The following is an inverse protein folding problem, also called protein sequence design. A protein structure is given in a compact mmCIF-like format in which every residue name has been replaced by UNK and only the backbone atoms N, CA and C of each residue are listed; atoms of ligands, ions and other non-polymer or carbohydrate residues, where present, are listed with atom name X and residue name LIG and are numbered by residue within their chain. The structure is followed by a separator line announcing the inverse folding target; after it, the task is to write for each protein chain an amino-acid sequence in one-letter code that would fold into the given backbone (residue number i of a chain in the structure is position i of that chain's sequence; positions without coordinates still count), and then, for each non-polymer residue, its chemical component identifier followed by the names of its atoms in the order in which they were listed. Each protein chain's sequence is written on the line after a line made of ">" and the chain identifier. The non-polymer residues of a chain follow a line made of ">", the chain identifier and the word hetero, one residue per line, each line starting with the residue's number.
data_IF_842066369667
#
_entry.id   IF_842066369667
#
_cell.length_a   1.000
_cell.length_b   1.000
_cell.length_c   1.000
_cell.angle_alpha   90.00
_cell.angle_beta   90.00
_cell.angle_gamma   90.00
#
_symmetry.space_group_name_H-M   'P 1'
#
loop_
_entity.id
_entity.type
_entity.pdbx_description
1 polymer ?
#
# COMPACT_ATOMS: atom_id res chain seq x y z
N UNK A 1 57.10 5.12 -21.68
CA UNK A 1 58.40 4.14 -21.36
C UNK A 1 58.44 3.84 -23.58
N UNK A 2 57.72 2.62 -23.59
CA UNK A 2 57.50 2.16 -24.93
C UNK A 2 57.45 2.81 -26.38
N UNK A 3 56.45 3.95 -26.60
CA UNK A 3 56.25 4.80 -27.28
C UNK A 3 57.63 5.39 -27.67
N UNK A 4 58.40 5.89 -26.44
CA UNK A 4 60.14 6.86 -26.26
C UNK A 4 60.78 5.43 -27.05
N UNK A 5 61.19 4.35 -26.39
CA UNK A 5 61.95 4.16 -26.88
C UNK A 5 61.54 3.39 -28.70
N UNK A 6 60.33 3.00 -29.40
CA UNK A 6 60.29 3.17 -30.83
C UNK A 6 60.56 4.64 -31.21
N UNK A 7 60.11 5.92 -30.47
CA UNK A 7 60.78 6.95 -31.53
C UNK A 7 62.58 7.18 -31.52
N UNK A 8 63.15 6.92 -30.22
CA UNK A 8 64.56 6.64 -30.33
C UNK A 8 64.78 5.85 -31.50
N UNK A 9 64.60 4.60 -31.60
CA UNK A 9 65.07 3.62 -32.21
C UNK A 9 64.19 3.81 -34.49
N UNK A 10 63.64 4.50 -34.21
CA UNK A 10 63.12 5.36 -35.32
C UNK A 10 63.99 6.21 -35.47
N UNK A 11 65.00 7.11 -34.64
CA UNK A 11 65.59 8.42 -34.99
C UNK A 11 66.86 7.60 -35.58
N UNK A 12 67.28 6.29 -34.63
CA UNK A 12 68.43 5.58 -35.11
C UNK A 12 68.76 5.00 -36.49
N UNK A 13 67.60 4.61 -36.62
CA UNK A 13 67.30 3.97 -38.20
C UNK A 13 67.55 4.92 -39.23
N UNK A 14 67.13 6.16 -38.89
CA UNK A 14 66.82 7.43 -39.92
C UNK A 14 68.31 7.61 -40.31
N UNK A 15 69.55 7.56 -39.57
CA UNK A 15 70.66 8.10 -39.45
C UNK A 15 71.55 6.95 -40.12
N UNK A 16 71.16 6.05 -40.50
CA UNK A 16 72.04 4.60 -40.92
C UNK A 16 71.88 4.23 -42.47
N UNK A 17 73.08 4.36 -43.52
CA UNK A 17 73.11 4.13 -45.04
C UNK A 17 72.37 2.26 -45.14
N UNK A 18 71.12 2.29 -45.53
CA UNK A 18 70.83 1.74 -46.28
C UNK A 18 70.37 0.02 -46.24
N UNK A 19 70.92 -0.67 -45.39
CA UNK A 19 71.00 -1.92 -44.89
C UNK A 19 70.07 -2.26 -43.94
N UNK A 20 69.78 -1.43 -42.98
CA UNK A 20 69.58 -1.88 -41.72
C UNK A 20 68.27 -1.07 -41.94
N UNK A 21 67.85 -0.94 -42.48
CA UNK A 21 66.29 0.34 -42.82
C UNK A 21 65.31 -1.47 -43.14
N UNK A 22 65.77 -2.30 -43.91
CA UNK A 22 65.34 -3.50 -44.38
C UNK A 22 64.29 -4.21 -43.15
N UNK A 23 65.17 -4.69 -42.61
CA UNK A 23 65.39 -5.52 -41.59
C UNK A 23 64.45 -4.83 -40.14
N UNK A 24 64.44 -3.29 -40.44
CA UNK A 24 63.66 -2.87 -38.91
C UNK A 24 62.01 -2.49 -39.39
N UNK A 25 61.69 -2.55 -40.18
CA UNK A 25 60.61 -2.40 -40.93
C UNK A 25 59.82 -3.61 -40.60
N UNK A 26 59.57 -4.78 -40.53
CA UNK A 26 59.17 -5.67 -39.95
C UNK A 26 59.13 -5.85 -38.44
N UNK A 27 60.50 -5.26 -37.75
CA UNK A 27 60.58 -5.81 -36.51
C UNK A 27 59.19 -4.60 -35.49
N UNK A 28 59.41 -3.27 -36.23
CA UNK A 28 58.07 -2.02 -36.24
C UNK A 28 56.77 -2.27 -36.19
N UNK A 29 56.62 -3.27 -37.50
CA UNK A 29 55.26 -3.52 -38.41
C UNK A 29 55.17 -4.87 -36.69
N UNK A 30 55.60 -5.62 -36.33
CA UNK A 30 55.57 -6.50 -35.26
C UNK A 30 55.23 -6.07 -34.05
N UNK A 31 55.89 -4.89 -33.22
CA UNK A 31 55.66 -3.96 -32.37
C UNK A 31 54.41 -3.33 -32.48
N UNK A 32 53.93 -3.03 -33.17
CA UNK A 32 52.66 -1.85 -33.42
C UNK A 32 51.90 -3.23 -33.57
N UNK A 33 51.85 -4.03 -34.27
CA UNK A 33 50.61 -5.10 -34.11
C UNK A 33 50.44 -5.92 -32.92
N UNK A 34 51.60 -6.03 -31.98
CA UNK A 34 51.40 -6.62 -30.39
C UNK A 34 50.76 -5.15 -29.40
N UNK A 35 51.05 -4.63 -29.66
CA UNK A 35 50.78 -3.35 -29.20
C UNK A 35 49.19 -3.02 -28.93
N UNK A 36 49.35 -2.91 -30.48
CA UNK A 36 47.56 -2.98 -30.98
C UNK A 36 46.98 -4.06 -30.21
N UNK A 37 46.99 -5.24 -30.04
CA UNK A 37 46.38 -6.35 -29.59
C UNK A 37 46.38 -6.59 -28.27
N UNK A 38 47.33 -5.81 -27.31
CA UNK A 38 47.35 -5.69 -26.02
C UNK A 38 46.30 -4.31 -25.94
N UNK A 39 46.18 -3.62 -26.39
CA UNK A 39 45.78 -1.84 -26.68
C UNK A 39 44.20 -2.60 -26.30
N UNK A 40 44.07 -3.39 -27.41
CA UNK A 40 42.48 -4.30 -27.57
C UNK A 40 42.16 -5.07 -26.52
N UNK A 41 43.00 -5.56 -26.49
CA UNK A 41 42.60 -6.49 -24.65
C UNK A 41 42.36 -5.47 -23.94
N UNK A 42 43.73 -4.48 -23.11
CA UNK A 42 43.14 -3.60 -22.38
C UNK A 42 41.71 -3.00 -22.20
N UNK A 43 41.50 -2.78 -23.49
CA UNK A 43 40.20 -1.57 -24.09
C UNK A 43 39.12 -2.67 -23.64
N UNK A 44 38.69 -3.76 -24.33
CA UNK A 44 38.27 -4.71 -23.97
C UNK A 44 37.63 -5.07 -22.27
N UNK A 45 39.07 -5.42 -21.95
CA UNK A 45 39.04 -5.74 -20.00
C UNK A 45 38.45 -4.52 -19.45
N UNK A 46 38.75 -3.15 -19.83
CA UNK A 46 38.16 -1.72 -19.24
C UNK A 46 36.68 -1.46 -19.43
N UNK A 47 35.99 -1.91 -20.47
CA UNK A 47 34.75 -2.13 -21.05
C UNK A 47 34.19 -3.14 -19.67
N UNK A 48 34.53 -4.30 -20.13
CA UNK A 48 34.22 -5.17 -18.89
C UNK A 48 33.73 -4.79 -17.72
N UNK A 49 35.05 -4.26 -17.43
CA UNK A 49 35.34 -4.06 -15.93
C UNK A 49 34.24 -2.70 -15.50
N UNK A 50 34.06 -1.70 -16.62
CA UNK A 50 32.95 -0.90 -16.42
C UNK A 50 31.77 -0.80 -16.65
N UNK A 51 31.04 -2.56 -17.27
CA UNK A 51 29.81 -2.89 -17.65
C UNK A 51 29.97 -3.54 -16.11
N UNK A 52 30.99 -4.09 -15.68
CA UNK A 52 30.48 -5.18 -14.13
C UNK A 52 30.14 -3.86 -13.40
N UNK A 53 31.17 -2.62 -12.93
CA UNK A 53 30.53 -1.97 -11.93
C UNK A 53 29.31 -1.30 -12.01
N UNK A 54 28.79 -0.90 -13.46
CA UNK A 54 27.42 -0.73 -13.84
C UNK A 54 26.26 -1.86 -13.28
N UNK A 55 26.52 -2.94 -13.20
CA UNK A 55 25.66 -3.69 -12.86
C UNK A 55 25.80 -4.05 -11.63
N UNK A 56 27.14 -3.57 -10.70
CA UNK A 56 27.19 -3.85 -9.50
C UNK A 56 26.70 -3.07 -9.06
N UNK A 57 26.40 -1.49 -9.23
CA UNK A 57 25.83 -0.54 -8.73
C UNK A 57 24.24 -0.61 -8.65
N UNK A 58 23.80 -0.72 -9.82
CA UNK A 58 22.04 -1.43 -10.08
C UNK A 58 21.85 -2.40 -8.95
N UNK A 59 22.57 -3.21 -8.88
CA UNK A 59 22.64 -4.31 -8.09
C UNK A 59 22.10 -3.73 -6.67
N UNK A 60 23.27 -2.64 -6.25
CA UNK A 60 23.54 -2.72 -4.82
C UNK A 60 22.19 -1.17 -4.29
N UNK A 61 21.83 -0.40 -5.63
CA UNK A 61 20.52 0.53 -5.37
C UNK A 61 19.89 -0.47 -5.32
N UNK A 62 19.03 -1.44 -5.79
CA UNK A 62 18.13 -2.18 -5.92
C UNK A 62 18.12 -2.93 -4.30
N UNK A 63 19.29 -3.80 -4.13
CA UNK A 63 19.50 -3.84 -2.74
C UNK A 63 19.03 -2.97 -2.03
N UNK A 64 19.65 -1.80 -1.83
CA UNK A 64 18.72 -0.47 -0.91
C UNK A 64 17.43 -0.39 -1.04
N UNK A 65 16.89 0.08 -2.17
CA UNK A 65 15.72 0.27 -2.39
C UNK A 65 14.83 -0.74 -2.34
N UNK A 66 15.08 -2.26 -1.54
CA UNK A 66 14.11 -3.48 -1.36
C UNK A 66 14.47 -2.85 0.22
N UNK A 67 15.05 -2.71 0.88
CA UNK A 67 15.50 -2.40 2.66
C UNK A 67 15.15 -1.03 2.69
N UNK A 68 14.36 0.13 1.68
CA UNK A 68 14.34 0.98 2.53
C UNK A 68 12.37 0.44 1.94
N UNK A 69 11.89 0.24 1.18
CA UNK A 69 10.56 -0.25 1.08
C UNK A 69 10.31 -0.98 2.05
N UNK A 70 11.10 -2.23 2.64
CA UNK A 70 10.65 -2.79 4.02
C UNK A 70 10.88 -2.16 5.05
N UNK A 71 11.60 -0.75 5.53
CA UNK A 71 11.49 -0.15 6.24
C UNK A 71 10.55 0.82 6.64
N UNK A 72 10.49 0.97 5.36
CA UNK A 72 8.99 2.21 5.05
C UNK A 72 7.79 1.39 5.52
N UNK A 73 7.87 0.69 5.05
CA UNK A 73 6.39 -0.63 5.53
C UNK A 73 6.12 -0.63 6.45
N UNK A 74 7.18 -1.18 7.16
CA UNK A 74 7.00 -1.36 8.68
C UNK A 74 6.66 -0.04 9.35
N UNK A 75 7.18 1.06 8.81
CA UNK A 75 7.15 2.51 9.87
C UNK A 75 5.13 2.68 9.56
N UNK A 76 5.13 2.80 7.65
CA UNK A 76 3.75 2.83 7.76
C UNK A 76 2.76 1.83 8.23
N UNK A 77 3.06 0.91 8.73
CA UNK A 77 2.29 -0.42 9.40
C UNK A 77 1.90 0.69 11.02
N UNK A 78 3.29 0.36 11.78
CA UNK A 78 3.44 1.04 13.20
C UNK A 78 2.28 2.22 13.02
N UNK A 79 2.68 3.70 12.05
CA UNK A 79 1.81 4.75 11.93
C UNK A 79 0.14 4.31 12.08
N UNK A 80 -0.30 3.18 11.01
CA UNK A 80 -1.51 2.46 11.03
C UNK A 80 -1.95 2.04 12.35
N UNK A 81 -1.08 1.25 13.01
CA UNK A 81 -1.28 0.69 14.56
C UNK A 81 -1.42 1.69 15.00
N UNK A 82 -1.00 2.55 15.58
CA UNK A 82 -0.49 3.80 16.40
C UNK A 82 -2.28 4.44 16.31
N UNK A 83 -2.20 5.09 15.05
CA UNK A 83 -3.69 5.85 14.75
C UNK A 83 -4.35 4.62 15.21
N UNK A 84 -5.07 3.72 14.98
CA UNK A 84 -5.71 2.69 15.53
C UNK A 84 -6.05 2.30 17.46
N UNK A 85 -4.75 2.59 17.96
CA UNK A 85 -4.30 1.78 19.22
C UNK A 85 -4.87 3.68 19.60
N UNK A 86 -4.93 4.59 19.15
CA UNK A 86 -4.74 5.97 19.98
C UNK A 86 -6.51 6.40 19.52
N UNK A 87 -7.02 5.81 18.46
CA UNK A 87 -8.55 6.10 18.00
C UNK A 87 -9.04 5.13 19.08
N UNK A 88 -8.84 3.96 19.56
CA UNK A 88 -9.15 3.07 20.29
C UNK A 88 -9.37 3.50 21.97
N UNK A 89 -7.62 3.77 22.09
CA UNK A 89 -7.95 4.87 23.47
C UNK A 89 -8.39 5.94 24.04
N UNK A 90 -9.12 6.61 22.89
CA UNK A 90 -9.90 7.62 22.82
C UNK A 90 -11.33 7.41 23.15
N UNK A 91 -11.59 6.33 22.35
CA UNK A 91 -12.90 5.51 22.45
C UNK A 91 -13.31 5.03 24.01
N UNK A 92 -12.20 4.59 24.64
CA UNK A 92 -12.32 3.87 26.08
C UNK A 92 -12.53 5.22 27.11
N UNK A 93 -11.37 6.08 26.62
CA UNK A 93 -11.64 7.08 28.02
C UNK A 93 -12.78 8.18 27.34
N UNK A 94 -13.24 7.96 26.32
CA UNK A 94 -14.72 8.72 26.01
C UNK A 94 -16.67 7.97 26.36
N UNK A 95 -15.65 6.43 27.10
CA UNK A 95 -16.90 5.34 27.26
C UNK A 95 -16.85 5.66 29.11
N UNK A 96 -16.03 6.06 29.25
CA UNK A 96 -16.21 6.48 30.75
C UNK A 96 -17.26 7.57 31.35
N UNK A 97 -17.26 8.46 30.44
CA UNK A 97 -18.34 9.36 30.19
C UNK A 97 -19.37 8.80 29.47
N UNK A 98 -20.85 8.64 29.99
CA UNK A 98 -22.04 7.71 29.81
C UNK A 98 -22.08 6.73 29.50
N UNK A 99 -22.08 5.39 30.25
CA UNK A 99 -22.55 4.05 30.87
C UNK A 99 -24.03 4.21 29.90
N UNK A 100 -24.18 4.29 28.91
CA UNK A 100 -25.47 3.87 27.94
C UNK A 100 -25.46 3.58 26.49
N UNK A 101 -25.24 2.56 26.49
CA UNK A 101 -26.09 1.39 25.08
C UNK A 101 -25.12 0.14 24.70
N UNK A 102 -25.48 -1.14 25.15
CA UNK A 102 -25.79 -1.78 24.42
C UNK A 102 -26.00 -1.49 22.86
N UNK A 103 -25.72 -2.24 21.96
CA UNK A 103 -26.54 -2.27 20.48
C UNK A 103 -24.99 -1.09 19.56
N UNK A 104 -24.14 -1.59 19.76
CA UNK A 104 -22.92 -1.51 18.55
C UNK A 104 -22.60 -3.02 17.74
N UNK A 105 -23.85 -3.12 17.22
CA UNK A 105 -23.60 -4.43 15.89
C UNK A 105 -22.86 -3.54 14.54
N UNK A 106 -22.26 -4.08 14.26
CA UNK A 106 -21.83 -4.07 13.07
C UNK A 106 -22.67 -2.49 11.99
N UNK A 107 -21.21 -1.95 11.90
CA UNK A 107 -20.93 -0.48 10.90
C UNK A 107 -19.95 0.11 10.81
N UNK A 108 -19.15 0.34 9.84
CA UNK A 108 -17.92 0.54 10.00
C UNK A 108 -17.06 1.41 10.39
N UNK A 109 -16.04 0.75 11.32
CA UNK A 109 -14.82 1.56 11.59
C UNK A 109 -14.32 2.24 10.75
N UNK A 110 -14.66 3.58 10.29
CA UNK A 110 -14.11 3.99 9.18
C UNK A 110 -12.43 4.39 9.42
N UNK A 111 -12.06 3.82 8.47
CA UNK A 111 -10.73 3.32 7.84
C UNK A 111 -9.57 4.55 8.30
N UNK A 112 -9.08 5.15 9.27
CA UNK A 112 -8.27 5.86 9.26
C UNK A 112 -7.25 5.64 8.73
N UNK A 113 -6.68 6.72 7.62
CA UNK A 113 -5.34 6.71 6.97
C UNK A 113 -5.45 5.97 5.76
N UNK A 114 -6.98 5.71 5.08
CA UNK A 114 -7.40 4.75 4.46
C UNK A 114 -6.36 5.24 2.92
N UNK A 115 -5.97 6.36 2.26
CA UNK A 115 -5.10 6.58 1.31
C UNK A 115 -3.62 5.82 1.50
N UNK A 116 -2.89 6.18 3.28
CA UNK A 116 -2.24 5.41 3.57
C UNK A 116 -2.14 4.05 3.23
N UNK A 117 -3.31 3.11 4.08
CA UNK A 117 -3.48 1.25 3.82
C UNK A 117 -3.17 1.19 1.97
N UNK A 118 -4.23 1.71 1.23
CA UNK A 118 -3.58 1.45 0.15
C UNK A 118 -2.64 1.79 -0.62
N UNK A 119 -2.01 2.61 0.02
CA UNK A 119 -0.23 2.57 -0.84
C UNK A 119 0.30 1.61 -0.48
N UNK A 120 0.40 0.94 1.00
CA UNK A 120 1.33 -0.19 1.41
C UNK A 120 0.79 -1.50 1.07
N UNK A 121 -0.73 -1.40 0.72
CA UNK A 121 -1.25 -2.95 0.13
C UNK A 121 -0.62 -2.59 -1.61
N UNK A 122 -0.79 -1.77 -2.26
CA UNK A 122 -0.22 -1.24 -3.95
C UNK A 122 0.93 -1.49 -4.05
N UNK A 123 1.66 -1.48 -3.16
CA UNK A 123 3.29 -1.14 -2.97
C UNK A 123 3.59 -2.27 -3.06
N UNK A 124 3.38 -3.31 -1.45
CA UNK A 124 3.41 -4.33 -0.83
C UNK A 124 3.29 -5.33 -2.38
N UNK A 125 1.82 -5.28 -2.20
CA UNK A 125 1.16 -6.15 -3.70
C UNK A 125 2.25 -6.69 -5.22
N UNK A 126 2.96 -5.16 -5.45
CA UNK A 126 3.85 -5.03 -6.51
C UNK A 126 4.97 -5.71 -6.37
N UNK A 127 5.58 -5.08 -5.31
CA UNK A 127 7.10 -5.53 -5.04
C UNK A 127 6.99 -7.05 -4.98
N UNK A 128 5.89 -7.55 -4.48
CA UNK A 128 5.70 -9.08 -4.02
C UNK A 128 5.91 -9.82 -5.33
N UNK A 129 4.88 -9.42 -6.40
CA UNK A 129 4.72 -9.57 -7.84
C UNK A 129 6.17 -10.12 -8.68
N UNK A 130 6.54 -8.61 -8.51
CA UNK A 130 7.78 -8.48 -9.27
C UNK A 130 9.28 -9.58 -8.76
N UNK A 131 9.25 -9.45 -7.30
CA UNK A 131 10.19 -10.49 -6.81
C UNK A 131 9.78 -11.36 -6.84
N UNK A 132 8.59 -12.14 -7.08
CA UNK A 132 8.41 -13.28 -7.49
C UNK A 132 8.48 -14.07 -8.72
N UNK A 133 8.25 -13.16 -9.81
CA UNK A 133 8.89 -13.48 -11.33
C UNK A 133 10.09 -13.41 -11.27
N UNK A 134 10.51 -12.52 -10.82
CA UNK A 134 11.88 -12.74 -10.78
C UNK A 134 12.64 -13.94 -10.33
N UNK A 135 11.89 -14.38 -9.19
CA UNK A 135 12.39 -15.73 -8.77
C UNK A 135 12.40 -16.69 -9.52
N UNK A 136 10.58 -16.80 -10.04
CA UNK A 136 10.51 -17.57 -10.87
C UNK A 136 11.46 -18.63 -12.05
N UNK A 137 11.66 -16.74 -12.69
CA UNK A 137 12.10 -16.62 -13.74
C UNK A 137 14.21 -17.09 -13.66
N UNK A 138 14.39 -17.12 -12.11
CA UNK A 138 15.70 -17.42 -12.00
C UNK A 138 15.78 -18.81 -12.21
N UNK A 139 14.65 -19.59 -11.41
CA UNK A 139 14.53 -20.97 -11.02
C UNK A 139 14.71 -21.52 -12.95
N UNK A 140 13.58 -21.06 -13.24
CA UNK A 140 13.29 -21.88 -14.82
C UNK A 140 14.78 -21.69 -15.85
N UNK A 141 15.23 -20.22 -15.58
CA UNK A 141 16.18 -19.81 -16.67
C UNK A 141 17.99 -20.77 -16.39
N UNK A 142 17.65 -20.70 -14.74
CA UNK A 142 19.18 -20.90 -14.14
C UNK A 142 19.04 -22.22 -13.48
N UNK A 143 18.90 -23.02 -13.37
CA UNK A 143 18.33 -24.05 -12.66
C UNK A 143 19.63 -24.53 -12.00
N UNK A 144 19.30 -24.87 -10.40
CA UNK A 144 20.49 -25.50 -9.55
C UNK A 144 20.52 -26.65 -9.17
N UNK A 145 21.45 -27.29 -8.49
CA UNK A 145 21.11 -28.53 -8.21
C UNK A 145 20.22 -28.46 -6.69
N UNK A 146 19.13 -29.55 -6.41
CA UNK A 146 18.56 -29.96 -5.79
C UNK A 146 19.03 -29.64 -4.31
N UNK A 147 20.13 -30.38 -4.65
CA UNK A 147 20.70 -30.38 -3.02
C UNK A 147 21.42 -29.17 -2.19
N UNK A 148 21.85 -28.23 -3.00
CA UNK A 148 22.25 -26.66 -2.78
C UNK A 148 20.88 -25.56 -2.66
N UNK A 149 19.81 -25.48 -4.21
CA UNK A 149 18.96 -25.36 -3.58
C UNK A 149 17.35 -25.71 -4.60
N UNK A 150 16.48 -26.83 -3.08
CA UNK A 150 15.52 -27.32 -3.84
C UNK A 150 14.16 -25.98 -3.55
N UNK A 151 13.58 -26.04 -4.92
CA UNK A 151 12.29 -25.34 -6.03
C UNK A 151 11.21 -25.28 -4.73
N UNK A 152 10.99 -26.25 -3.95
CA UNK A 152 9.74 -26.58 -3.27
C UNK A 152 10.15 -25.74 -1.92
N UNK A 153 11.33 -25.35 -1.57
CA UNK A 153 11.37 -24.51 -0.55
C UNK A 153 11.03 -23.03 -0.48
N UNK A 154 10.78 -23.04 -1.99
CA UNK A 154 10.06 -21.10 -2.39
C UNK A 154 8.72 -21.18 -1.86
N UNK A 155 8.24 -20.09 -1.41
CA UNK A 155 6.63 -19.60 -1.40
C UNK A 155 6.48 -19.39 -2.81
N UNK A 156 7.15 -18.97 -4.07
CA UNK A 156 7.48 -18.23 -5.23
C UNK A 156 6.89 -20.32 -6.01
N UNK A 157 7.15 -21.52 -5.45
CA UNK A 157 6.23 -22.60 -5.68
C UNK A 157 4.87 -22.25 -5.24
N UNK A 158 4.17 -21.93 -4.35
CA UNK A 158 2.98 -21.87 -3.87
C UNK A 158 2.22 -21.59 -4.79
N UNK A 159 0.83 -22.22 -5.69
CA UNK A 159 0.02 -21.23 -6.73
C UNK A 159 -0.65 -19.74 -5.85
N UNK A 160 -0.45 -18.69 -6.69
CA UNK A 160 -0.69 -17.22 -6.25
C UNK A 160 -2.33 -17.21 -5.79
N UNK A 161 -3.16 -18.07 -6.31
CA UNK A 161 -4.58 -18.30 -5.90
C UNK A 161 -4.64 -18.92 -4.81
N UNK A 162 -3.81 -19.68 -4.34
CA UNK A 162 -3.34 -19.70 -2.52
C UNK A 162 -3.18 -19.02 -1.53
N UNK A 163 -2.36 -18.12 -2.01
CA UNK A 163 -1.89 -17.25 -1.03
C UNK A 163 -3.10 -15.87 -0.80
N UNK A 164 -4.18 -15.87 -1.12
CA UNK A 164 -5.08 -14.51 -0.82
C UNK A 164 -4.90 -13.45 -1.38
N UNK A 165 -5.26 -12.34 -0.75
CA UNK A 165 -5.17 -11.16 -0.92
C UNK A 165 -4.75 -10.61 -2.75
N UNK A 166 -5.44 -10.82 -3.57
CA UNK A 166 -5.53 -10.30 -4.93
C UNK A 166 -3.98 -11.05 -5.70
N UNK A 167 -3.53 -11.49 -4.58
CA UNK A 167 -2.22 -11.54 -5.33
C UNK A 167 -1.92 -12.88 -6.89
N UNK A 168 -3.24 -13.10 -7.09
CA UNK A 168 -3.35 -14.00 -8.38
C UNK A 168 -3.45 -13.19 -10.03
N UNK A 169 -5.00 -12.18 -9.50
CA UNK A 169 -4.75 -11.39 -10.77
C UNK A 169 -3.99 -10.08 -11.20
N UNK A 170 -3.38 -9.71 -12.40
CA UNK A 170 -3.27 -8.75 -12.49
C UNK A 170 -4.25 -7.27 -12.09
N UNK A 171 -4.81 -7.03 -12.75
CA UNK A 171 -5.73 -5.79 -12.52
C UNK A 171 -6.73 -6.49 -11.63
N UNK A 172 -6.98 -5.47 -10.23
CA UNK A 172 -7.81 -5.60 -9.19
C UNK A 172 -8.47 -4.41 -9.52
N UNK A 173 -10.12 -4.11 -9.28
CA UNK A 173 -9.97 -3.18 -8.83
C UNK A 173 -10.41 -2.66 -7.44
N UNK A 174 -10.40 -1.36 -6.95
CA UNK A 174 -10.23 -0.87 -6.04
C UNK A 174 -11.09 -2.04 -5.00
N UNK A 175 -12.40 -2.05 -5.37
CA UNK A 175 -13.66 -2.44 -4.86
C UNK A 175 -13.08 -4.48 -4.36
N UNK A 176 -13.02 -5.06 -5.33
CA UNK A 176 -12.71 -6.52 -4.84
C UNK A 176 -11.04 -6.52 -3.97
N UNK A 177 -9.82 -5.62 -4.04
CA UNK A 177 -9.14 -5.20 -3.29
C UNK A 177 -9.56 -5.16 -1.93
N UNK A 178 -10.52 -4.01 -1.59
CA UNK A 178 -11.41 -4.21 -0.46
C UNK A 178 -11.41 -5.07 0.39
N UNK A 179 -12.90 -5.96 -0.62
CA UNK A 179 -13.52 -7.21 -0.06
C UNK A 179 -12.29 -8.19 0.32
N UNK A 180 -11.53 -8.26 0.10
CA UNK A 180 -9.91 -9.75 -0.42
C UNK A 180 -9.24 -9.00 1.23
N UNK A 181 -9.05 -7.51 1.07
CA UNK A 181 -7.99 -7.36 2.38
C UNK A 181 -9.43 -6.88 3.75
N UNK A 182 -10.35 -7.10 3.56
CA UNK A 182 -11.14 -6.79 4.73
C UNK A 182 -11.20 -5.07 5.19
N UNK A 183 -11.56 -4.57 4.04
CA UNK A 183 -11.24 -2.89 3.73
C UNK A 183 -9.85 -2.33 4.41
N UNK A 184 -8.61 -3.00 3.63
CA UNK A 184 -7.31 -2.87 3.98
C UNK A 184 -7.14 -3.15 5.92
N UNK A 185 -7.52 -3.82 6.39
CA UNK A 185 -7.78 -4.28 7.71
C UNK A 185 -5.85 -4.25 7.73
N UNK A 186 -5.56 -3.65 9.12
CA UNK A 186 -4.45 -3.95 9.40
C UNK A 186 -3.35 -5.44 9.36
N UNK A 187 -4.45 -6.17 10.00
CA UNK A 187 -4.28 -7.72 10.16
C UNK A 187 -3.89 -8.42 8.65
N UNK A 188 -4.85 -7.72 7.50
CA UNK A 188 -4.45 -8.32 5.81
C UNK A 188 -3.11 -7.57 5.14
N UNK A 189 -3.12 -6.15 5.86
CA UNK A 189 -1.53 -5.34 5.33
C UNK A 189 -0.38 -5.91 6.27
N UNK A 190 -0.61 -6.71 7.58
CA UNK A 190 0.54 -7.72 8.02
C UNK A 190 1.32 -8.63 7.63
N UNK A 191 -0.27 -9.23 7.12
CA UNK A 191 0.16 -10.25 6.46
C UNK A 191 1.19 -10.75 5.38
N UNK A 192 0.70 -9.33 4.41
CA UNK A 192 0.62 -9.13 2.94
C UNK A 192 2.58 -8.40 3.14
N UNK A 193 2.49 -7.98 4.29
CA UNK A 193 4.37 -7.61 4.92
C UNK A 193 5.12 -8.49 4.89
N UNK A 194 4.37 -9.81 5.59
CA UNK A 194 5.34 -11.07 6.23
C UNK A 194 5.61 -11.67 4.46
N UNK A 195 4.41 -11.63 3.43
CA UNK A 195 4.75 -12.59 2.44
C UNK A 195 5.88 -11.62 1.24
N UNK A 196 6.13 -10.53 1.34
CA UNK A 196 6.99 -9.08 1.03
C UNK A 196 8.18 -9.54 1.10
N UNK A 197 8.13 -10.12 2.95
CA UNK A 197 9.73 -10.01 3.90
C UNK A 197 10.71 -11.24 3.30
N UNK A 198 9.69 -12.43 3.13
CA UNK A 198 9.35 -14.14 2.65
C UNK A 198 10.30 -13.94 1.44
N UNK A 199 9.52 -13.41 0.32
CA UNK A 199 9.71 -13.59 -0.94
C UNK A 199 10.91 -12.45 -2.03
N UNK A 200 10.65 -11.33 -0.81
CA UNK A 200 12.22 -10.76 -1.61
C UNK A 200 13.43 -11.38 -0.76
N UNK A 201 13.22 -11.78 0.43
CA UNK A 201 14.99 -13.11 1.30
C UNK A 201 14.64 -13.78 -0.01
N UNK A 202 14.05 -14.45 -0.75
CA UNK A 202 14.13 -15.65 -1.58
C UNK A 202 14.47 -15.76 -2.87
N UNK A 203 14.16 -13.91 -3.07
CA UNK A 203 15.09 -13.62 -4.32
C UNK A 203 16.19 -13.13 -4.21
N UNK A 204 16.76 -12.20 -2.87
CA UNK A 204 17.65 -11.96 -3.37
C UNK A 204 18.95 -13.04 -3.03
N UNK A 205 18.67 -14.16 -1.99
CA UNK A 205 19.31 -14.96 -1.75
C UNK A 205 19.58 -15.84 -3.36
N UNK A 206 18.21 -16.51 -3.74
CA UNK A 206 18.61 -16.83 -5.27
C UNK A 206 19.35 -16.01 -6.00
N UNK A 207 19.51 -14.77 -5.87
CA UNK A 207 20.52 -14.15 -6.98
C UNK A 207 22.15 -14.28 -6.35
N UNK A 208 21.79 -13.94 -5.24
CA UNK A 208 23.14 -14.39 -4.64
C UNK A 208 23.89 -16.10 -5.21
N UNK A 209 23.39 -16.20 -5.03
CA UNK A 209 23.92 -18.28 -5.65
C UNK A 209 24.19 -18.17 -6.89
N UNK A 210 23.10 -17.77 -7.70
CA UNK A 210 23.66 -16.91 -9.43
C UNK A 210 24.98 -15.96 -9.67
N UNK A 211 25.42 -15.50 -8.65
CA UNK A 211 26.32 -14.77 -8.51
C UNK A 211 27.27 -14.91 -8.00
N UNK A 212 26.89 -16.41 -7.41
CA UNK A 212 28.75 -17.00 -6.90
C UNK A 212 29.72 -17.95 -7.36
N UNK A 213 30.89 -17.13 -7.29
CA UNK A 213 31.58 -18.16 -8.51
C UNK A 213 31.95 -19.19 -9.00
N UNK A 214 31.46 -20.37 -8.03
CA UNK A 214 31.92 -22.00 -8.64
C UNK A 214 30.97 -21.93 -10.15
N UNK A 215 29.99 -21.04 -10.37
CA UNK A 215 29.40 -21.74 -12.11
C UNK A 215 30.51 -20.39 -12.79
N UNK A 216 31.57 -20.49 -12.81
CA UNK A 216 32.10 -19.24 -13.63
C UNK A 216 33.06 -20.27 -14.41
N UNK A 217 33.26 -21.83 -13.30
CA UNK A 217 34.46 -22.76 -14.25
C UNK A 217 34.19 -24.11 -14.28
N UNK A 218 32.44 -24.72 -13.68
CA UNK A 218 32.01 -25.44 -14.40
C UNK A 218 31.74 -25.55 -15.56
N UNK A 219 32.37 -26.53 -16.40
CA UNK A 219 32.11 -27.14 -17.84
C UNK A 219 30.75 -27.73 -17.54
N UNK A 220 29.35 -27.24 -17.86
CA UNK A 220 28.07 -28.32 -17.93
C UNK A 220 28.31 -29.52 -18.33
N UNK A 221 28.47 -30.75 -18.17
CA UNK A 221 28.99 -32.30 -18.61
C UNK A 221 27.78 -32.37 -19.91
N UNK A 222 26.49 -31.71 -19.66
CA UNK A 222 24.99 -32.49 -20.55
C UNK A 222 25.55 -31.25 -21.61
N UNK A 223 26.53 -30.81 -21.94
CA UNK A 223 26.20 -29.80 -23.62
C UNK A 223 26.13 -31.26 -24.75
N UNK A 224 25.17 -31.39 -25.28
CA UNK A 224 25.15 -31.93 -26.42
C UNK A 224 25.85 -31.19 -27.67
N UNK A 225 26.52 -31.68 -28.84
CA UNK A 225 27.32 -31.00 -29.70
C UNK A 225 25.56 -30.71 -30.46
N UNK A 226 26.12 -28.89 -30.77
CA UNK A 226 24.94 -28.05 -31.64
C UNK A 226 24.43 -26.91 -30.78
N UNK A 227 23.70 -27.02 -29.88
CA UNK A 227 23.57 -25.53 -29.06
C UNK A 227 24.69 -24.22 -28.89
N UNK A 228 24.18 -23.25 -29.05
CA UNK A 228 24.45 -22.14 -28.82
C UNK A 228 25.39 -22.19 -27.19
N UNK A 229 26.67 -21.79 -26.73
CA UNK A 229 26.55 -21.48 -25.63
C UNK A 229 25.71 -20.33 -25.36
N UNK A 230 24.95 -20.88 -23.43
CA UNK A 230 24.12 -19.56 -23.17
C UNK A 230 25.38 -18.25 -22.95
N UNK A 231 24.18 -17.19 -22.83
CA UNK A 231 25.49 -16.56 -22.81
C UNK A 231 25.99 -16.01 -21.51
N UNK A 232 27.24 -15.54 -21.13
CA UNK A 232 27.55 -15.92 -19.90
C UNK A 232 27.12 -14.70 -19.16
N UNK A 233 26.37 -15.92 -17.14
CA UNK A 233 26.08 -15.07 -16.42
C UNK A 233 25.52 -13.71 -16.09
N UNK A 234 26.72 -13.05 -16.01
CA UNK A 234 26.56 -11.58 -16.10
C UNK A 234 25.63 -11.16 -17.60
N UNK A 235 25.41 -11.32 -18.24
CA UNK A 235 24.72 -10.58 -19.29
C UNK A 235 22.91 -10.71 -19.01
N UNK A 236 22.67 -12.26 -18.08
CA UNK A 236 21.79 -13.26 -17.97
C UNK A 236 20.93 -12.21 -16.39
N UNK A 237 22.06 -11.91 -15.70
CA UNK A 237 21.57 -11.58 -14.43
C UNK A 237 21.08 -10.05 -14.83
N UNK A 238 20.70 -9.16 -15.50
CA UNK A 238 20.40 -7.59 -15.93
C UNK A 238 19.36 -8.05 -16.25
N UNK A 239 18.74 -8.93 -16.79
CA UNK A 239 17.09 -9.31 -17.53
C UNK A 239 16.89 -9.56 -16.44
N UNK A 240 16.92 -10.33 -14.80
CA UNK A 240 16.45 -9.96 -14.27
C UNK A 240 16.30 -8.82 -13.22
N UNK A 241 17.33 -8.31 -12.70
CA UNK A 241 17.63 -6.95 -12.29
C UNK A 241 17.02 -5.57 -12.40
N UNK A 242 17.04 -5.46 -13.94
CA UNK A 242 16.77 -3.98 -14.49
C UNK A 242 14.97 -3.85 -14.07
N UNK A 243 13.97 -5.10 -14.26
CA UNK A 243 12.66 -4.89 -14.14
C UNK A 243 12.47 -5.03 -12.78
N UNK A 244 13.02 -6.11 -11.73
CA UNK A 244 12.80 -5.48 -10.48
C UNK A 244 13.01 -4.35 -9.90
N UNK A 245 14.65 -3.83 -10.23
CA UNK A 245 14.79 -2.51 -9.78
C UNK A 245 13.65 -1.35 -9.85
N UNK A 246 13.12 -1.14 -11.34
CA UNK A 246 12.35 -0.50 -11.50
C UNK A 246 10.95 -0.48 -10.75
N UNK A 247 10.79 -1.59 -10.65
CA UNK A 247 9.44 -2.07 -9.53
C UNK A 247 9.73 -1.71 -8.23
N UNK A 248 10.77 -1.86 -7.50
CA UNK A 248 11.01 -1.13 -6.71
C UNK A 248 10.91 -0.02 -6.21
N UNK A 249 11.99 0.87 -6.87
CA UNK A 249 12.05 1.63 -6.81
C UNK A 249 10.64 2.62 -7.12
N UNK A 250 9.91 2.62 -8.31
CA UNK A 250 8.35 3.08 -8.59
C UNK A 250 7.68 2.43 -6.48
N UNK A 251 7.77 1.12 -6.13
CA UNK A 251 6.74 1.04 -4.77
C UNK A 251 7.37 1.89 -3.85
N UNK A 252 8.90 2.29 -3.60
CA UNK A 252 9.23 2.77 -2.73
C UNK A 252 8.99 4.48 -2.88
N UNK A 253 8.93 5.05 -4.10
CA UNK A 253 8.51 6.14 -4.03
C UNK A 253 7.47 6.76 -4.20
N UNK A 254 6.40 5.94 -4.27
CA UNK A 254 4.66 5.58 -4.03
C UNK A 254 4.40 5.58 -2.90
N UNK A 255 4.92 5.31 -1.79
CA UNK A 255 5.02 4.50 -0.42
C UNK A 255 4.67 5.65 0.45
N UNK A 256 6.54 5.88 -0.43
CA UNK A 256 7.04 7.21 0.94
C UNK A 256 6.22 8.63 0.44
N UNK A 257 5.80 8.88 -0.43
CA UNK A 257 5.16 10.40 -0.80
C UNK A 257 3.80 10.02 0.14
N UNK A 258 2.99 8.71 -0.17
CA UNK A 258 1.75 8.42 0.66
C UNK A 258 1.99 8.92 2.00
N UNK A 259 3.47 8.04 2.31
CA UNK A 259 3.84 8.30 4.20
C UNK A 259 4.37 9.64 4.55
N UNK A 260 5.30 10.03 3.76
CA UNK A 260 5.32 11.85 4.13
C UNK A 260 4.05 12.65 4.10
N UNK A 261 3.12 12.07 3.18
CA UNK A 261 1.74 13.33 2.95
C UNK A 261 0.83 12.99 4.32
N UNK A 262 0.87 11.61 4.85
CA UNK A 262 0.19 11.13 6.16
C UNK A 262 0.55 11.47 7.86
N UNK A 263 2.20 11.56 7.19
CA UNK A 263 3.03 11.77 8.61
C UNK A 263 3.14 13.98 9.01
N UNK A 264 3.21 13.76 7.58
CA UNK A 264 2.91 15.39 7.87
C UNK A 264 1.78 15.67 8.08
N UNK A 265 0.41 16.06 8.06
CA UNK A 265 -0.72 15.97 8.77
C UNK A 265 -0.64 15.60 9.58
N UNK A 266 -0.25 14.35 10.62
CA UNK A 266 -0.49 13.65 11.88
C UNK A 266 0.39 14.94 13.13
N UNK A 267 1.76 15.34 11.86
CA UNK A 267 2.69 16.18 12.92
C UNK A 267 2.24 17.25 13.11
N UNK A 268 1.60 17.77 12.00
CA UNK A 268 0.73 19.36 11.72
C UNK A 268 -0.08 19.34 12.78
N UNK A 269 -1.06 18.17 12.98
CA UNK A 269 -2.25 18.14 14.03
C UNK A 269 -1.50 18.23 15.37
N UNK A 270 -0.48 17.67 15.51
CA UNK A 270 0.33 17.97 17.23
C UNK A 270 1.15 19.11 17.61
N UNK A 271 1.42 20.01 16.49
CA UNK A 271 1.90 21.50 16.97
C UNK A 271 1.00 22.72 16.54
N UNK A 272 0.19 22.41 15.81
CA UNK A 272 -1.29 23.39 15.57
C UNK A 272 -2.50 23.68 16.03
N UNK A 273 -2.43 22.91 17.77
CA UNK A 273 -3.36 22.50 18.75
C UNK A 273 -3.48 23.78 19.28
N UNK A 274 -4.37 25.07 18.43
CA UNK A 274 -4.57 26.01 19.51
C UNK A 274 -6.23 25.96 19.13
N UNK A 275 -6.45 27.34 17.88
CA UNK A 275 -7.52 27.96 17.77
C UNK A 275 -8.59 27.94 17.06
N UNK A 276 -7.68 27.61 15.84
CA UNK A 276 -8.82 27.74 14.22
C UNK A 276 -8.83 25.83 13.42
N UNK A 277 -8.21 25.40 13.76
CA UNK A 277 -8.66 23.83 13.72
C UNK A 277 -9.82 23.11 14.41
N UNK A 278 -9.41 23.45 15.47
CA UNK A 278 -10.55 22.91 16.74
C UNK A 278 -11.77 23.44 16.89
N UNK A 279 -12.36 24.57 16.04
CA UNK A 279 -13.51 25.31 15.85
C UNK A 279 -14.27 24.58 14.71
N UNK A 280 -13.11 24.39 13.82
CA UNK A 280 -14.04 23.30 12.08
C UNK A 280 -14.38 22.04 12.84
N UNK A 281 -13.38 21.54 13.42
CA UNK A 281 -13.72 20.26 13.80
C UNK A 281 -14.51 19.61 14.86
N UNK A 282 -14.62 20.82 15.52
CA UNK A 282 -15.78 21.13 16.78
C UNK A 282 -16.89 20.85 15.74
N UNK A 283 -17.72 22.32 14.98
CA UNK A 283 -18.60 22.11 13.74
C UNK A 283 -18.81 20.66 13.33
N UNK A 284 -17.94 20.36 12.79
CA UNK A 284 -17.99 18.57 11.92
C UNK A 284 -18.68 17.66 12.92
N UNK A 285 -17.61 17.93 14.39
CA UNK A 285 -18.49 16.75 15.21
C UNK A 285 -20.30 17.27 15.86
N UNK A 286 -20.11 17.94 15.62
CA UNK A 286 -21.24 18.88 15.88
C UNK A 286 -22.46 18.21 14.96
N UNK A 287 -22.11 18.67 13.36
CA UNK A 287 -22.92 18.05 12.03
C UNK A 287 -23.08 16.61 12.56
N UNK A 288 -22.15 15.46 12.75
CA UNK A 288 -21.91 14.22 12.87
C UNK A 288 -22.57 13.64 13.80
N UNK A 289 -22.70 14.33 14.81
CA UNK A 289 -23.50 13.93 16.19
C UNK A 289 -25.46 14.34 15.87
N UNK A 290 -25.61 15.34 15.28
CA UNK A 290 -26.99 15.92 15.25
C UNK A 290 -27.29 15.09 14.05
N UNK A 291 -26.91 14.40 12.90
CA UNK A 291 -26.75 13.31 11.63
C UNK A 291 -27.43 12.47 12.27
N UNK A 292 -26.79 11.80 13.48
CA UNK A 292 -26.59 10.47 14.50
C UNK A 292 -27.84 10.62 14.98
N UNK A 293 -28.49 11.93 15.79
CA UNK A 293 -29.75 12.00 16.45
C UNK A 293 -30.87 12.24 15.73
N UNK A 294 -30.79 12.40 14.13
CA UNK A 294 -31.81 12.72 13.58
C UNK A 294 -31.65 11.07 12.80
N UNK A 295 -31.09 10.21 12.40
CA UNK A 295 -31.04 9.10 12.24
C UNK A 295 -31.61 8.25 13.00
N UNK A 296 -31.19 8.28 14.43
CA UNK A 296 -32.39 7.50 15.58
C UNK A 296 -33.44 7.76 15.42
N UNK A 297 -34.04 9.13 15.65
CA UNK A 297 -35.78 9.70 15.14
C UNK A 297 -36.01 8.86 14.23
N UNK A 298 -35.49 8.99 13.20
CA UNK A 298 -36.06 8.32 11.55
C UNK A 298 -36.24 6.87 11.71
N UNK A 299 -35.30 6.16 12.73
CA UNK A 299 -35.70 4.25 12.64
C UNK A 299 -36.47 4.61 13.60
N UNK A 300 -36.61 5.46 14.72
CA UNK A 300 -37.45 5.28 15.55
C UNK A 300 -39.00 5.17 14.96
N UNK A 301 -39.50 6.55 14.22
CA UNK A 301 -40.64 6.92 13.51
C UNK A 301 -40.98 6.15 12.56
N UNK A 302 -39.86 4.74 11.53
CA UNK A 302 -39.89 3.99 10.71
C UNK A 302 -40.59 2.42 11.53
N UNK A 303 -40.22 2.47 12.66
CA UNK A 303 -40.50 1.30 13.65
C UNK A 303 -42.30 1.57 13.88
N UNK A 304 -42.51 3.11 14.77
CA UNK A 304 -43.54 2.93 14.71
C UNK A 304 -44.75 3.12 14.26
N UNK A 305 -43.97 3.77 12.93
CA UNK A 305 -45.25 3.77 11.56
C UNK A 305 -45.67 2.14 11.15
N UNK A 306 -44.62 1.64 10.82
CA UNK A 306 -44.13 -0.14 10.98
C UNK A 306 -45.94 -0.92 11.85
N UNK A 307 -45.71 -0.71 13.26
CA UNK A 307 -46.47 -1.24 14.18
C UNK A 307 -48.04 -0.31 13.97
N UNK A 308 -48.11 0.62 13.64
CA UNK A 308 -49.04 1.36 13.51
C UNK A 308 -49.96 0.79 12.30
N UNK A 309 -49.03 0.84 11.06
CA UNK A 309 -49.51 -0.14 9.97
C UNK A 309 -50.04 -1.28 10.36
N UNK A 310 -49.35 -2.01 10.98
CA UNK A 310 -49.64 -3.84 11.29
C UNK A 310 -50.84 -3.60 11.95
N UNK A 311 -51.27 -2.24 13.47
CA UNK A 311 -52.74 -2.51 13.95
C UNK A 311 -53.70 -1.75 13.20
N UNK A 312 -53.37 -1.36 12.12
CA UNK A 312 -54.46 -0.87 11.52
C UNK A 312 -54.87 -1.58 10.30
N UNK A 313 -54.06 -2.50 9.80
CA UNK A 313 -54.49 -3.89 9.34
C UNK A 313 -55.23 -5.45 9.93
N UNK A 314 -54.49 -5.39 11.06
CA UNK A 314 -55.67 -5.82 12.20
C UNK A 314 -56.60 -5.49 12.53
N UNK A 315 -56.87 -4.21 12.63
CA UNK A 315 -58.53 -3.55 12.85
C UNK A 315 -59.25 -3.91 11.55
N UNK A 316 -58.70 -3.82 10.25
CA UNK A 316 -59.12 -3.91 9.20
C UNK A 316 -59.95 -5.51 9.11
N UNK A 317 -58.91 -6.17 9.30
CA UNK A 317 -59.43 -7.68 9.54
C UNK A 317 -60.71 -7.81 10.48
N UNK A 318 -60.32 -7.90 11.35
CA UNK A 318 -61.61 -7.62 12.51
C UNK A 318 -62.76 -7.01 12.48
N UNK A 319 -63.05 -5.70 11.56
CA UNK A 319 -63.71 -5.52 10.79
C UNK A 319 -64.82 -6.44 9.88
N UNK A 320 -63.31 -6.91 8.29
CA UNK A 320 -64.02 -7.63 7.84
C UNK A 320 -64.55 -8.92 8.00
N UNK A 321 -64.31 -9.68 9.05
CA UNK A 321 -64.43 -11.17 9.35
C UNK A 321 -66.08 -11.14 10.15
N UNK A 322 -66.51 -9.65 9.97
CA UNK A 322 -68.43 -10.12 10.46
C UNK A 322 -68.43 -10.65 12.04
N UNK A 323 -67.88 -10.52 12.83
CA UNK A 323 -67.84 -10.58 14.59
C UNK A 323 -67.96 -9.22 15.32
N UNK A 324 -68.52 -8.92 14.27
CA UNK A 324 -68.94 -7.41 14.25
C UNK A 324 -70.45 -7.52 15.17
N UNK A 325 -70.91 -8.68 16.21
CA UNK A 325 -71.97 -8.09 16.47
C UNK A 325 -71.93 -8.35 18.17
N UNK A 326 -70.45 -8.83 18.83
CA UNK A 326 -70.16 -8.07 20.23
C UNK A 326 -68.82 -8.43 20.04
N UNK A 327 -68.18 -6.79 19.94
CA UNK A 327 -67.11 -6.89 20.39
C UNK A 327 -66.79 -7.19 21.58
N UNK A 328 -66.30 -8.55 21.83
CA UNK A 328 -66.22 -9.20 23.28
C UNK A 328 -65.38 -8.84 23.91
N UNK A 329 -65.13 -8.34 25.31
CA UNK A 329 -64.18 -7.46 26.70
C UNK A 329 -63.05 -8.02 25.89
N UNK A 330 -62.98 -9.70 25.70
CA UNK A 330 -61.41 -10.19 24.53
C UNK A 330 -61.11 -9.29 23.34
N UNK A 331 -61.65 -8.92 23.04
CA UNK A 331 -61.50 -8.11 21.15
C UNK A 331 -60.96 -6.52 22.12
N UNK A 332 -61.62 -5.91 22.97
CA UNK A 332 -60.88 -4.77 23.17
C UNK A 332 -59.88 -4.87 24.23
N UNK A 333 -59.60 -6.08 25.02
CA UNK A 333 -58.19 -6.46 25.80
C UNK A 333 -57.21 -6.64 24.29
N UNK A 334 -57.32 -7.25 23.44
CA UNK A 334 -56.14 -7.49 22.31
C UNK A 334 -55.59 -6.35 22.02
N UNK A 335 -56.70 -5.21 21.70
CA UNK A 335 -56.80 -4.20 21.06
C UNK A 335 -55.65 -2.82 22.09
N UNK A 336 -55.82 -3.02 23.29
CA UNK A 336 -55.26 -2.56 24.55
C UNK A 336 -53.80 -3.15 24.50
N UNK A 337 -54.03 -4.25 24.94
CA UNK A 337 -52.51 -5.03 24.50
C UNK A 337 -51.75 -4.33 23.55
N UNK A 338 -52.01 -4.48 21.95
CA UNK A 338 -51.86 -3.89 20.73
C UNK A 338 -51.04 -2.49 21.33
N UNK A 339 -51.33 -1.61 21.45
CA UNK A 339 -51.64 -0.13 21.85
C UNK A 339 -50.79 0.07 22.88
N UNK A 340 -50.70 -1.17 23.80
CA UNK A 340 -49.33 -1.16 24.90
C UNK A 340 -48.20 -1.49 24.08
N UNK A 341 -47.97 -2.12 23.22
CA UNK A 341 -46.88 -2.66 22.48
C UNK A 341 -46.25 -0.99 21.31
N UNK A 342 -47.36 -0.14 21.39
CA UNK A 342 -46.65 1.27 20.62
C UNK A 342 -46.30 2.05 21.38
N UNK A 343 -46.10 1.91 22.73
CA UNK A 343 -46.48 3.28 24.02
C UNK A 343 -44.78 3.32 23.79
N UNK A 344 -43.86 2.16 23.77
CA UNK A 344 -42.36 2.64 23.79
C UNK A 344 -41.60 2.82 22.52
N UNK A 345 -42.53 2.54 21.57
CA UNK A 345 -42.36 3.28 20.36
C UNK A 345 -41.92 4.86 20.29
N UNK A 346 -43.68 4.98 20.67
CA UNK A 346 -43.97 6.88 20.85
C UNK A 346 -42.96 7.58 21.88
N UNK A 347 -42.56 6.66 22.90
CA UNK A 347 -41.84 7.14 23.69
C UNK A 347 -40.56 7.30 23.24
N UNK A 348 -40.23 6.54 22.71
CA UNK A 348 -38.54 6.61 21.94
C UNK A 348 -38.55 7.66 21.02
N UNK A 349 -39.42 7.97 20.25
CA UNK A 349 -39.37 8.68 18.90
C UNK A 349 -39.74 10.04 19.66
N UNK A 350 -39.98 10.30 20.67
CA UNK A 350 -40.90 11.54 21.47
C UNK A 350 -39.51 12.26 22.13
N UNK A 351 -39.20 11.12 22.66
CA UNK A 351 -36.87 11.40 23.60
C UNK A 351 -36.25 11.52 22.51
N UNK A 352 -36.29 11.00 21.53
CA UNK A 352 -35.54 11.47 20.15
C UNK A 352 -35.73 12.47 19.57
N UNK A 353 -36.92 13.05 19.24
CA UNK A 353 -37.62 14.35 18.74
C UNK A 353 -36.78 15.68 20.10
N UNK A 354 -36.88 15.34 21.10
CA UNK A 354 -36.63 16.42 22.39
C UNK A 354 -35.00 16.49 22.29
N UNK A 355 -34.11 15.33 22.05
CA UNK A 355 -32.95 15.40 22.01
C UNK A 355 -32.03 16.08 21.07
N UNK A 356 -32.77 15.67 19.59
CA UNK A 356 -32.53 16.57 18.23
C UNK A 356 -32.64 17.61 18.63
N UNK A 357 -34.05 18.09 18.70
CA UNK A 357 -34.67 19.54 19.30
C UNK A 357 -33.56 20.30 20.03
N UNK A 358 -33.04 19.89 21.05
CA UNK A 358 -32.64 20.23 22.39
C UNK A 358 -30.84 20.89 21.64
N UNK A 359 -30.58 19.37 20.55
CA UNK A 359 -29.28 19.77 20.18
C UNK A 359 -29.32 21.02 18.96
N UNK A 360 -30.20 21.27 18.56
CA UNK A 360 -30.00 22.07 17.48
C UNK A 360 -30.44 23.64 17.91
N UNK A 361 -30.87 23.62 19.20
CA UNK A 361 -30.92 24.80 20.08
C UNK A 361 -29.38 25.09 20.76
N UNK A 362 -28.76 24.02 21.33
CA UNK A 362 -27.50 24.27 22.17
C UNK A 362 -26.34 24.66 20.73
N UNK A 363 -26.92 24.25 19.51
CA UNK A 363 -25.86 24.76 18.59
C UNK A 363 -26.30 25.88 18.06
N UNK A 364 -27.34 26.52 18.24
CA UNK A 364 -27.69 27.80 17.58
C UNK A 364 -27.13 28.46 18.82
N UNK A 365 -27.09 28.46 20.02
CA UNK A 365 -26.80 29.00 20.85
C UNK A 365 -25.33 29.29 21.04
N UNK A 366 -24.65 28.51 20.59
CA UNK A 366 -23.58 28.67 20.71
C UNK A 366 -22.98 29.32 19.08
N UNK A 367 -23.49 29.32 18.26
CA UNK A 367 -23.37 30.01 16.72
C UNK A 367 -23.51 31.36 17.29
N UNK A 368 -24.59 31.89 18.11
CA UNK A 368 -24.74 33.10 18.21
C UNK A 368 -23.71 33.95 19.65
N UNK A 369 -23.13 32.97 20.68
CA UNK A 369 -22.37 33.57 21.74
C UNK A 369 -20.94 33.61 20.41
N UNK A 370 -20.88 33.02 19.68
CA UNK A 370 -19.26 33.40 18.65
C UNK A 370 -19.20 35.15 18.32
N UNK A 371 -18.32 36.07 18.83
CA UNK A 371 -17.82 37.74 18.70
C UNK A 371 -17.49 37.43 17.67
N UNK A 372 -17.88 37.16 16.59
CA UNK A 372 -17.56 37.90 15.04
C UNK A 372 -18.74 38.24 13.98
N UNK A 373 -20.27 37.27 14.08
CA UNK A 373 -21.04 37.84 13.64
C UNK A 373 -22.45 39.44 13.53
N UNK A 374 -21.57 40.27 14.60
CA UNK A 374 -22.04 41.43 15.34
C UNK A 374 -21.50 42.50 14.29
N UNK A 375 -20.68 42.18 12.99
CA UNK A 375 -20.53 43.54 12.50
C UNK A 375 -20.92 43.43 10.93
N UNK A 376 -22.53 42.98 10.59
CA UNK A 376 -23.50 43.65 9.64
C UNK A 376 -24.76 43.47 9.30
N UNK A 377 -25.01 44.87 11.25
CA UNK A 377 -26.21 45.09 11.25
C UNK A 377 -26.56 46.53 11.96
N UNK A 378 -25.48 47.27 11.69
CA UNK A 378 -25.38 48.44 12.23
C UNK A 378 -25.01 49.66 11.65
N UNK A 379 -24.58 49.54 9.86
CA UNK A 379 -24.36 50.50 9.16
C UNK A 379 -26.04 50.84 7.93
N UNK A 380 -26.98 50.96 8.02
CA UNK A 380 -28.31 51.37 7.52
C UNK A 380 -28.72 51.89 8.37
N UNK A 381 -28.56 53.17 8.66
CA UNK A 381 -29.34 54.32 9.68
C UNK A 381 -28.33 55.38 9.58
N UNK A 382 -28.09 56.44 8.71
CA UNK A 382 -27.51 57.89 8.94
C UNK A 382 -26.84 58.51 7.86
N UNK A 383 -27.42 58.45 6.68
CA UNK A 383 -27.42 59.62 5.45
C UNK A 383 -28.22 60.23 5.22
N UNK A 384 -29.25 61.15 5.95
CA UNK A 384 -30.01 62.04 5.51
C UNK A 384 -29.77 63.23 5.66
#
# INVERSE_FOLDING_TARGET
>A
MLVGLAAVLLSLSSLSDGAWSLAVIPWCAAVMGWVWLRGAGLWRQGRMQRAAHAQASELQTMVLNSKALTSLARKSLRLLQETEVISRGFTLVSASSSFSRAGLGAGPRGQQLIGLRKAVYRALRSAFRASRRATCHMLKAYPLNSEIDNVTNYVSAVPLKELGMGLGTEHLTDEEAQELTDDYSLPALKVLFQLWVGQSSECFRRLALLLSSRRLEEPREDWVEGETPPPPIHRSVATVTQPLHGALASCLGDLQRSYEFHRYFETQHRTQGSDRVGRARQKCRELNALHTSVRSLQLHLRALLNEMIILEDDLEKLMVTKEAVEVTVEGYQDIQERLSHLQPHMQASAGCWEDTVGQVERMLRRANTCPGSRLTDSRELNTV
#
